data_IF_699794500011
#
_entry.id   IF_699794500011
#
_cell.length_a   1.000
_cell.length_b   1.000
_cell.length_c   1.000
_cell.angle_alpha   90.00
_cell.angle_beta   90.00
_cell.angle_gamma   90.00
#
_symmetry.space_group_name_H-M   'P 1'
#
loop_
_entity.id
_entity.type
_entity.pdbx_description
1 polymer ?
#
# COMPACT_ATOMS: atom_id res chain seq x y z
N UNK A 1 -0.39 -27.96 27.16
CA UNK A 1 0.37 -26.80 26.39
C UNK A 1 0.31 -27.55 24.77
N UNK A 2 -0.91 -26.98 24.21
CA UNK A 2 -0.67 -26.77 22.92
C UNK A 2 0.04 -25.48 22.06
N UNK A 3 1.58 -26.18 21.94
CA UNK A 3 1.92 -25.29 21.27
C UNK A 3 1.55 -25.40 19.62
N UNK A 4 0.87 -24.32 19.17
CA UNK A 4 0.33 -24.38 17.71
C UNK A 4 -0.69 -22.90 17.46
N UNK A 5 -1.25 -23.28 16.38
CA UNK A 5 -1.99 -22.27 15.34
C UNK A 5 -3.07 -23.11 15.84
N UNK A 6 -4.05 -22.26 16.33
CA UNK A 6 -5.53 -22.26 16.57
C UNK A 6 -6.41 -22.26 15.28
N UNK A 7 -7.02 -23.05 14.79
CA UNK A 7 -7.70 -22.81 13.55
C UNK A 7 -9.24 -21.97 13.87
N UNK A 8 -9.48 -20.96 14.81
CA UNK A 8 -10.33 -20.31 14.89
C UNK A 8 -9.85 -18.51 14.77
N UNK A 9 -11.00 -18.01 14.21
CA UNK A 9 -11.15 -16.77 14.33
C UNK A 9 -12.10 -15.86 15.19
N UNK A 10 -11.80 -15.16 16.43
CA UNK A 10 -12.18 -14.68 17.43
C UNK A 10 -12.96 -13.33 16.68
N UNK A 11 -13.94 -13.21 17.17
CA UNK A 11 -14.86 -12.16 16.57
C UNK A 11 -14.78 -10.79 16.30
N UNK A 12 -14.48 -9.86 16.32
CA UNK A 12 -14.41 -8.52 17.21
C UNK A 12 -15.42 -8.12 18.64
N UNK A 13 -14.78 -7.38 19.10
CA UNK A 13 -14.81 -7.21 20.49
C UNK A 13 -14.16 -7.98 21.32
N UNK A 14 -14.76 -8.37 22.87
CA UNK A 14 -14.31 -9.25 24.18
C UNK A 14 -14.22 -10.09 23.49
N UNK A 15 -12.72 -10.72 24.15
CA UNK A 15 -12.30 -11.82 23.99
C UNK A 15 -11.35 -12.53 25.11
N UNK A 16 -11.33 -13.90 25.28
CA UNK A 16 -11.27 -14.92 26.68
C UNK A 16 -10.06 -15.73 26.07
N UNK A 17 -9.07 -15.27 26.15
CA UNK A 17 -7.66 -16.29 25.61
C UNK A 17 -7.17 -16.67 27.38
N UNK A 18 -6.64 -17.92 26.74
CA UNK A 18 -5.74 -19.04 28.32
C UNK A 18 -4.86 -18.21 28.19
N UNK A 19 -4.59 -18.42 29.49
CA UNK A 19 -3.00 -17.32 30.11
C UNK A 19 -2.13 -17.78 29.60
N UNK A 20 -1.46 -18.91 29.21
CA UNK A 20 -0.68 -19.26 28.60
C UNK A 20 -0.70 -19.20 26.66
N UNK A 21 -1.71 -18.69 26.46
CA UNK A 21 -1.66 -18.41 24.61
C UNK A 21 -1.26 -16.99 24.63
N UNK A 22 -0.32 -16.33 23.28
CA UNK A 22 0.11 -15.78 23.04
C UNK A 22 -0.92 -15.23 21.64
N UNK A 23 -1.16 -13.79 21.79
CA UNK A 23 -2.56 -13.14 20.85
C UNK A 23 -1.62 -12.63 20.04
N UNK A 24 -2.16 -13.17 18.57
CA UNK A 24 -1.68 -12.45 17.30
C UNK A 24 -2.59 -11.28 16.75
N UNK A 25 -2.37 -10.25 16.47
CA UNK A 25 -4.00 -9.60 16.16
C UNK A 25 -3.55 -9.18 14.18
N UNK A 26 -4.86 -9.64 13.77
CA UNK A 26 -5.10 -9.18 12.53
C UNK A 26 -6.30 -8.61 12.20
N UNK A 27 -6.34 -7.46 11.75
CA UNK A 27 -7.33 -6.31 11.67
C UNK A 27 -7.98 -7.11 10.38
N UNK A 28 -9.49 -7.86 10.06
CA UNK A 28 -10.62 -8.18 9.40
C UNK A 28 -11.47 -7.01 8.85
N UNK A 29 -11.10 -5.57 9.88
CA UNK A 29 -11.88 -4.47 9.40
C UNK A 29 -11.05 -3.58 8.48
N UNK A 30 -11.51 -3.10 7.70
CA UNK A 30 -10.88 -1.67 7.16
C UNK A 30 -9.53 -0.85 7.38
N UNK A 31 -8.53 -1.36 6.96
CA UNK A 31 -7.29 -0.33 7.68
C UNK A 31 -6.66 0.70 6.42
N UNK A 32 -5.98 1.51 6.99
CA UNK A 32 -5.46 2.62 6.00
C UNK A 32 -3.98 2.56 6.01
N UNK A 33 -2.98 2.53 4.95
CA UNK A 33 -1.29 2.87 4.90
C UNK A 33 -1.52 4.11 4.07
N UNK A 34 -0.91 5.07 4.85
CA UNK A 34 -0.49 6.20 4.18
C UNK A 34 0.74 6.66 3.98
N UNK A 35 1.06 6.95 2.81
CA UNK A 35 2.54 7.25 2.87
C UNK A 35 2.52 8.55 2.35
N UNK A 36 2.51 9.56 3.11
CA UNK A 36 2.62 11.00 2.38
C UNK A 36 3.37 11.84 2.56
N UNK A 37 3.39 12.72 2.08
CA UNK A 37 4.89 13.59 1.89
C UNK A 37 4.73 14.67 3.48
N UNK A 38 3.64 14.73 3.90
CA UNK A 38 3.48 15.84 5.26
C UNK A 38 2.38 15.49 6.01
N UNK A 39 2.33 15.81 7.36
CA UNK A 39 1.00 15.70 8.58
C UNK A 39 -0.27 16.26 7.56
N UNK A 40 -0.45 17.28 6.45
CA UNK A 40 -2.02 17.44 6.05
C UNK A 40 -2.20 16.39 5.33
N UNK A 41 -1.34 15.93 4.95
CA UNK A 41 -1.66 14.63 3.79
C UNK A 41 -1.73 13.27 4.67
N UNK A 42 -1.39 13.49 5.72
CA UNK A 42 -1.57 12.24 7.14
C UNK A 42 -0.60 11.50 7.53
N UNK A 43 0.75 11.67 6.82
CA UNK A 43 1.87 11.03 7.23
C UNK A 43 2.74 12.13 8.65
N UNK A 44 3.26 11.18 9.81
CA UNK A 44 3.96 11.68 10.55
C UNK A 44 4.91 12.12 10.27
N UNK A 45 5.63 11.76 9.34
CA UNK A 45 6.86 12.85 8.73
C UNK A 45 7.38 12.49 7.00
N UNK A 46 8.12 12.46 6.26
CA UNK A 46 8.21 13.00 4.68
C UNK A 46 8.14 11.54 4.50
N UNK A 47 6.81 10.09 3.97
CA UNK A 47 7.17 8.99 3.64
C UNK A 47 6.57 9.11 2.21
N UNK A 48 6.91 10.14 1.54
CA UNK A 48 6.13 9.86 0.02
C UNK A 48 7.45 9.02 -0.86
N UNK A 49 7.20 8.38 -1.73
CA UNK A 49 8.56 7.90 -2.91
C UNK A 49 7.93 8.45 -4.07
N UNK A 50 9.71 8.03 -4.93
CA UNK A 50 9.70 7.77 -6.56
C UNK A 50 9.31 6.84 -7.04
N UNK A 51 8.47 6.98 -7.94
CA UNK A 51 7.95 5.88 -8.66
C UNK A 51 8.44 6.38 -10.12
N UNK A 52 8.91 5.05 -10.91
CA UNK A 52 9.21 5.40 -12.35
C UNK A 52 8.45 5.72 -13.36
N UNK A 53 8.33 5.95 -14.76
CA UNK A 53 7.63 6.80 -15.60
C UNK A 53 8.12 6.02 -16.97
N UNK A 54 6.86 5.80 -17.92
CA UNK A 54 7.49 5.37 -19.18
C UNK A 54 8.30 5.91 -19.80
N UNK A 55 8.32 7.13 -19.64
CA UNK A 55 9.70 7.76 -20.34
C UNK A 55 10.91 8.22 -19.78
N UNK A 56 11.04 7.64 -19.29
CA UNK A 56 12.40 7.08 -18.37
C UNK A 56 12.52 8.17 -16.84
N UNK A 57 11.41 8.90 -16.71
CA UNK A 57 11.52 9.76 -15.72
C UNK A 57 11.18 9.02 -14.30
N UNK A 58 11.40 9.60 -13.34
CA UNK A 58 10.72 9.25 -12.13
C UNK A 58 10.08 10.23 -11.13
N UNK A 59 9.03 10.06 -10.64
CA UNK A 59 7.95 11.96 -9.79
C UNK A 59 7.81 10.85 -8.12
N UNK A 60 8.09 11.85 -7.58
CA UNK A 60 7.46 11.48 -5.67
C UNK A 60 6.11 11.87 -5.60
N UNK A 61 5.80 10.80 -5.19
CA UNK A 61 4.15 10.73 -5.19
C UNK A 61 3.63 10.46 -3.73
N UNK A 62 2.71 10.79 -3.14
CA UNK A 62 1.92 10.31 -2.24
C UNK A 62 1.21 9.60 -2.05
N UNK A 63 1.06 8.66 -1.41
CA UNK A 63 -0.06 7.20 -1.81
C UNK A 63 -0.96 6.96 -0.36
N UNK A 64 -1.57 6.24 -0.87
CA UNK A 64 -2.68 6.06 0.46
C UNK A 64 -3.56 4.71 -0.14
N UNK A 65 -3.66 3.59 0.76
CA UNK A 65 -4.42 2.36 0.65
C UNK A 65 -4.88 1.63 1.62
N UNK A 66 -6.15 1.16 1.06
CA UNK A 66 -6.91 0.99 2.35
C UNK A 66 -7.47 -0.49 1.95
N UNK A 67 -7.15 -1.08 3.17
CA UNK A 67 -6.80 -2.41 2.89
C UNK A 67 -7.54 -3.23 4.39
N UNK A 68 -7.80 -4.98 4.40
CA UNK A 68 -7.79 -5.40 5.36
C UNK A 68 -7.59 -7.07 4.91
N UNK A 69 -7.15 -7.90 6.57
CA UNK A 69 -6.60 -9.01 6.08
C UNK A 69 -8.13 -9.99 6.25
N UNK A 70 -8.08 -11.07 4.81
CA UNK A 70 -9.26 -11.63 4.17
C UNK A 70 -9.36 -12.82 5.62
N UNK A 71 -10.65 -12.86 6.58
CA UNK A 71 -10.76 -13.18 7.24
C UNK A 71 -10.99 -15.13 7.29
N UNK A 72 -11.04 -15.45 5.48
CA UNK A 72 -10.93 -17.03 4.94
C UNK A 72 -9.92 -17.31 5.27
N UNK A 73 -8.27 -16.13 4.86
CA UNK A 73 -7.02 -16.86 4.37
C UNK A 73 -6.07 -16.40 5.99
N UNK A 74 -6.31 -15.29 7.03
CA UNK A 74 -5.80 -14.96 8.31
C UNK A 74 -5.06 -16.03 8.94
N UNK A 75 -5.59 -17.35 9.13
CA UNK A 75 -5.30 -18.60 9.52
C UNK A 75 -3.93 -18.81 8.72
N UNK A 76 -4.00 -19.23 7.69
CA UNK A 76 -2.75 -19.71 7.22
C UNK A 76 -1.93 -18.55 6.42
N UNK A 77 -2.37 -16.96 6.74
CA UNK A 77 -1.43 -15.79 6.68
C UNK A 77 -0.48 -16.30 8.31
N UNK A 78 -1.13 -15.97 9.29
CA UNK A 78 -0.58 -16.36 10.63
C UNK A 78 0.59 -17.74 10.76
N UNK A 79 -0.13 -18.66 10.07
CA UNK A 79 0.96 -19.74 9.92
C UNK A 79 2.64 -19.50 9.29
N UNK A 80 2.24 -18.89 7.93
CA UNK A 80 3.07 -18.84 6.79
C UNK A 80 3.70 -17.42 7.59
N UNK A 81 3.49 -17.02 8.23
CA UNK A 81 4.46 -15.54 9.16
C UNK A 81 4.88 -15.31 10.62
N UNK A 82 5.03 -16.55 10.98
CA UNK A 82 4.80 -16.95 12.52
C UNK A 82 6.17 -15.61 13.35
N UNK A 83 4.73 -15.22 14.23
CA UNK A 83 5.88 -14.57 15.10
C UNK A 83 5.21 -12.94 14.88
N UNK A 84 4.85 -13.01 13.52
CA UNK A 84 4.34 -11.18 13.17
C UNK A 84 2.76 -11.23 13.53
N UNK A 85 2.35 -10.12 13.87
CA UNK A 85 0.74 -9.64 13.92
C UNK A 85 0.53 -9.32 12.80
N UNK A 86 -0.75 -8.75 12.09
CA UNK A 86 -1.12 -8.38 10.93
C UNK A 86 -0.45 -7.00 10.43
N UNK A 87 -0.21 -5.66 11.64
CA UNK A 87 0.52 -4.57 11.48
C UNK A 87 2.12 -5.04 11.13
N UNK A 88 2.85 -5.75 11.77
CA UNK A 88 4.08 -6.35 11.85
C UNK A 88 4.51 -6.52 9.91
N UNK A 89 3.52 -7.51 10.08
CA UNK A 89 3.95 -7.75 8.15
C UNK A 89 4.11 -6.77 7.14
N UNK A 90 2.57 -5.91 7.27
CA UNK A 90 2.51 -4.72 6.77
C UNK A 90 4.01 -3.61 6.54
N UNK A 91 4.45 -3.33 8.05
CA UNK A 91 5.19 -2.65 8.46
C UNK A 91 6.74 -3.40 7.69
N UNK A 92 6.86 -4.23 8.14
CA UNK A 92 8.19 -5.33 7.59
C UNK A 92 8.05 -6.16 6.34
N UNK A 93 6.57 -6.29 5.77
CA UNK A 93 6.85 -6.70 4.35
C UNK A 93 6.49 -6.26 3.30
N UNK A 94 5.02 -5.58 3.25
CA UNK A 94 4.31 -4.50 2.61
C UNK A 94 5.09 -3.62 2.40
N UNK A 95 5.22 -2.84 2.84
CA UNK A 95 5.92 -1.05 2.79
C UNK A 95 7.46 -1.61 2.24
N UNK A 96 8.25 -2.56 2.65
CA UNK A 96 9.13 -2.44 1.90
C UNK A 96 9.64 -3.17 0.48
N UNK A 97 8.15 -3.63 0.14
CA UNK A 97 7.95 -3.93 -1.49
C UNK A 97 7.02 -2.61 -2.30
N UNK A 98 6.41 -2.28 -1.84
CA UNK A 98 5.21 -1.39 -2.26
C UNK A 98 5.67 -0.18 -3.11
N UNK A 99 6.72 0.47 -3.25
CA UNK A 99 7.45 1.24 -4.43
C UNK A 99 7.79 0.09 -5.54
N UNK A 100 8.35 -0.75 -5.22
CA UNK A 100 8.54 -1.31 -6.88
C UNK A 100 7.12 -1.93 -7.00
N UNK A 101 6.35 -2.37 -6.54
CA UNK A 101 5.20 -3.01 -7.00
C UNK A 101 4.41 -2.06 -7.90
N UNK A 102 4.76 -0.92 -6.84
CA UNK A 102 3.62 0.35 -7.47
C UNK A 102 4.28 1.17 -8.86
N UNK A 103 5.55 0.90 -9.23
CA UNK A 103 6.15 1.32 -9.85
C UNK A 103 6.01 0.17 -10.94
N UNK A 104 6.04 -0.87 -11.23
CA UNK A 104 5.63 -1.78 -12.77
C UNK A 104 4.35 -1.79 -12.64
N UNK A 105 3.00 -0.56 -12.40
CA UNK A 105 2.37 -0.45 -12.70
C UNK A 105 2.95 0.99 -13.37
N UNK A 106 3.16 2.02 -12.65
CA UNK A 106 3.41 3.45 -13.38
C UNK A 106 4.52 3.26 -14.53
N UNK A 107 5.33 2.44 -14.61
CA UNK A 107 6.21 2.79 -15.85
C UNK A 107 5.14 1.92 -17.09
N UNK A 108 4.18 2.20 -17.31
CA UNK A 108 2.72 1.79 -18.82
C UNK A 108 2.46 3.63 -17.99
N UNK A 109 2.74 4.53 -17.75
CA UNK A 109 2.33 5.50 -17.78
C UNK A 109 3.51 6.53 -17.64
N UNK A 110 3.40 7.85 -18.79
CA UNK A 110 4.19 8.70 -18.79
C UNK A 110 4.21 9.86 -17.77
N UNK A 111 5.17 10.27 -17.41
CA UNK A 111 5.11 11.44 -16.30
C UNK A 111 4.45 12.40 -16.30
N UNK A 112 3.57 12.91 -17.12
CA UNK A 112 2.24 13.60 -17.67
C UNK A 112 1.08 12.93 -17.54
N UNK A 113 0.86 11.82 -17.76
CA UNK A 113 -0.26 10.93 -16.77
C UNK A 113 -0.49 10.56 -15.88
N UNK A 114 0.50 10.82 -14.95
CA UNK A 114 0.62 10.76 -13.39
C UNK A 114 0.26 12.33 -12.93
N UNK A 115 0.92 13.13 -13.44
CA UNK A 115 1.21 14.82 -13.03
C UNK A 115 -0.19 15.47 -12.96
N UNK A 116 -0.71 14.98 -14.50
CA UNK A 116 -1.82 16.05 -14.78
C UNK A 116 -2.88 14.93 -15.34
N UNK A 117 -2.65 13.67 -15.81
CA UNK A 117 -3.83 12.83 -16.65
C UNK A 117 -4.79 12.27 -15.54
N UNK A 118 -5.36 11.32 -16.20
CA UNK A 118 -6.17 10.31 -15.40
C UNK A 118 -6.11 9.82 -14.18
N UNK A 119 -5.44 10.07 -13.43
CA UNK A 119 -5.06 9.47 -12.44
C UNK A 119 -6.00 8.11 -11.86
N UNK A 120 -7.71 8.36 -12.39
CA UNK A 120 -8.65 7.78 -11.86
C UNK A 120 -8.49 5.64 -12.66
N UNK A 121 -7.79 5.74 -13.86
CA UNK A 121 -7.42 4.70 -14.51
C UNK A 121 -6.30 4.18 -14.10
N UNK A 122 -5.03 5.15 -13.54
CA UNK A 122 -3.94 4.48 -12.87
C UNK A 122 -4.42 3.86 -11.28
N UNK A 123 -4.95 4.14 -11.13
CA UNK A 123 -5.31 4.25 -9.00
C UNK A 123 -5.91 2.75 -9.46
N UNK A 124 -6.67 2.62 -10.39
CA UNK A 124 -7.68 1.37 -10.86
C UNK A 124 -6.56 0.28 -11.32
N UNK A 125 -5.80 0.67 -11.74
CA UNK A 125 -4.88 -0.88 -12.16
C UNK A 125 -3.83 -0.73 -11.02
N UNK A 126 -3.30 -0.01 -10.44
CA UNK A 126 -2.70 -0.35 -9.10
C UNK A 126 -3.56 -0.90 -7.81
N UNK A 127 -4.61 -0.40 -7.81
CA UNK A 127 -5.18 -0.97 -6.91
C UNK A 127 -5.87 -3.04 -7.24
N UNK A 128 -5.89 -3.43 -8.74
CA UNK A 128 -6.53 -4.26 -9.18
C UNK A 128 -4.67 -4.99 -9.01
N UNK A 129 -3.48 -4.80 -8.96
CA UNK A 129 -1.94 -5.03 -9.29
C UNK A 129 -2.09 -5.24 -8.04
N UNK A 130 -2.13 -4.47 -6.81
CA UNK A 130 -1.60 -4.90 -5.50
C UNK A 130 -2.78 -5.83 -4.73
N UNK A 131 -4.09 -5.89 -5.61
CA UNK A 131 -5.17 -6.76 -4.29
C UNK A 131 -4.46 -8.28 -5.20
N UNK A 132 -4.40 -8.44 -6.39
CA UNK A 132 -3.82 -9.55 -6.88
C UNK A 132 -2.74 -10.18 -6.44
N UNK A 133 -1.95 -9.16 -6.28
CA UNK A 133 -0.42 -9.56 -5.63
C UNK A 133 -0.04 -10.10 -4.00
N UNK A 134 -1.08 -9.05 -3.28
CA UNK A 134 -1.00 -8.81 -1.73
C UNK A 134 -1.75 -9.73 -1.08
N UNK A 135 -2.72 -10.59 -1.97
CA UNK A 135 -3.82 -11.17 -1.51
C UNK A 135 -3.18 -12.79 -1.51
N UNK A 136 -2.42 -12.63 -2.60
CA UNK A 136 -2.00 -14.30 -2.64
C UNK A 136 -0.31 -14.09 -1.82
N UNK A 137 0.41 -13.48 -1.89
CA UNK A 137 1.09 -12.96 -0.56
C UNK A 137 1.49 -12.97 0.77
N UNK A 138 0.21 -12.32 1.19
CA UNK A 138 -0.15 -11.95 2.51
C UNK A 138 -0.97 -12.29 3.22
N UNK A 139 -2.39 -12.47 2.38
CA UNK A 139 -3.56 -12.28 2.46
C UNK A 139 -4.43 -11.42 2.85
N UNK A 140 -3.96 -10.60 1.75
CA UNK A 140 -4.61 -8.92 2.81
C UNK A 140 -5.35 -8.83 1.13
N UNK A 141 -6.81 -8.15 1.39
CA UNK A 141 -7.32 -7.23 0.41
C UNK A 141 -7.25 -5.68 -0.01
N UNK A 142 -6.95 -5.26 -0.97
CA UNK A 142 -6.45 -4.09 -0.93
C UNK A 142 -7.75 -3.53 -1.64
N UNK A 143 -8.39 -2.54 -0.94
CA UNK A 143 -9.91 -2.47 -1.43
C UNK A 143 -9.61 -0.89 -2.21
N UNK A 144 -8.69 -0.56 -1.75
CA UNK A 144 -8.40 0.89 -2.84
C UNK A 144 -7.27 1.37 -2.68
N UNK A 145 -6.24 1.52 -3.80
CA UNK A 145 -4.87 1.96 -3.62
C UNK A 145 -4.97 3.25 -4.76
N UNK A 146 -4.44 4.40 -3.93
CA UNK A 146 -4.27 5.58 -4.79
C UNK A 146 -3.19 6.53 -4.64
N UNK A 147 -2.76 6.76 -5.69
CA UNK A 147 -1.69 8.26 -5.91
C UNK A 147 -2.61 9.06 -5.55
N UNK A 148 -2.59 10.17 -4.45
CA UNK A 148 -3.27 11.29 -3.56
C UNK A 148 -2.51 12.59 -3.95
N UNK A 149 -1.45 12.36 -4.10
CA UNK A 149 -0.74 13.81 -4.92
C UNK A 149 1.01 13.48 -5.56
N UNK A 150 1.11 14.37 -6.21
CA UNK A 150 2.64 13.70 -7.40
C UNK A 150 3.00 15.21 -6.61
N UNK A 151 4.62 14.93 -6.34
CA UNK A 151 5.55 16.36 -5.95
C UNK A 151 6.76 16.12 -7.02
N UNK A 152 6.82 16.91 -7.92
CA UNK A 152 7.90 17.53 -9.02
C UNK A 152 8.51 17.98 -8.13
N UNK A 153 10.54 18.04 -8.66
CA UNK A 153 11.27 18.65 -8.15
C UNK A 153 11.37 19.62 -8.94
N UNK A 154 12.18 20.61 -9.17
CA UNK A 154 12.15 21.94 -9.56
C UNK A 154 12.87 21.76 -10.87
N UNK A 155 13.66 20.79 -11.24
CA UNK A 155 14.20 20.30 -12.82
C UNK A 155 12.58 19.92 -13.23
N UNK A 156 12.26 18.66 -12.34
CA UNK A 156 11.00 18.30 -13.21
C UNK A 156 10.06 19.19 -13.61
N UNK A 157 9.40 20.19 -12.65
CA UNK A 157 8.74 21.33 -12.63
C UNK A 157 8.85 21.88 -13.60
N UNK A 158 9.91 22.70 -13.98
CA UNK A 158 10.26 24.07 -15.11
C UNK A 158 9.99 22.72 -16.42
N UNK A 159 10.47 21.70 -16.33
CA UNK A 159 10.74 20.87 -17.63
C UNK A 159 9.10 20.90 -17.94
N UNK A 160 8.01 20.32 -16.86
CA UNK A 160 6.63 20.28 -17.04
C UNK A 160 5.97 21.84 -17.79
N UNK A 161 6.37 23.14 -16.55
CA UNK A 161 5.95 24.26 -17.23
C UNK A 161 6.56 24.83 -18.67
N UNK A 162 7.45 23.95 -19.17
CA UNK A 162 8.65 24.57 -20.59
C UNK A 162 7.78 23.55 -21.17
N UNK A 163 6.73 22.53 -21.50
CA UNK A 163 6.49 21.86 -21.72
C UNK A 163 4.88 21.88 -22.01
N UNK A 164 4.35 22.95 -21.29
CA UNK A 164 2.67 23.30 -21.14
C UNK A 164 3.01 24.30 -21.91
N UNK A 165 3.91 25.08 -21.66
CA UNK A 165 3.91 26.65 -22.09
C UNK A 165 4.24 25.93 -24.23
N UNK A 166 5.06 25.46 -24.62
CA UNK A 166 5.21 25.03 -25.99
C UNK A 166 3.88 24.50 -26.43
N UNK A 167 3.09 23.94 -25.92
CA UNK A 167 1.89 23.22 -26.25
C UNK A 167 0.85 24.47 -26.73
N UNK A 168 1.00 25.56 -25.91
CA UNK A 168 0.15 26.71 -25.80
C UNK A 168 0.12 27.43 -27.41
#
# INVERSE_FOLDING_TARGET
>A
YKDGVQDTVLPPGAHFIAPMNKLKEFSTSNEILVLTKDKREGSKKDDSFKVATSDDASIAVSFQMSYRYDPETVIDTYKKFKGMDGNDIVENRVKTVLKSKISEVTTDYSMMDIYSGNRSKLNNAITEYLNKDFHKKYGIEVLDASIVDVHPDEKLKQAIDNRVTALQ
#
